data_IF_931934573270
#
_entry.id   IF_931934573270
#
_cell.length_a   1.000
_cell.length_b   1.000
_cell.length_c   1.000
_cell.angle_alpha   90.00
_cell.angle_beta   90.00
_cell.angle_gamma   90.00
#
_symmetry.space_group_name_H-M   'P 1'
#
loop_
_entity.id
_entity.type
_entity.pdbx_description
1 polymer ?
#
# COMPACT_ATOMS: atom_id res chain seq x y z
N UNK A 1 -7.11 -6.27 -28.41
CA UNK A 1 -7.28 -5.17 -28.72
C UNK A 1 -5.95 -4.64 -27.77
N UNK A 2 -5.26 -4.17 -29.12
CA UNK A 2 -4.13 -3.33 -29.10
C UNK A 2 -4.61 -1.73 -28.18
N UNK A 3 -4.04 -1.37 -27.04
CA UNK A 3 -4.64 -0.30 -26.92
C UNK A 3 -3.71 0.71 -27.49
N UNK A 4 -3.98 1.17 -28.75
CA UNK A 4 -3.28 1.80 -29.32
C UNK A 4 -3.47 3.27 -28.91
N UNK A 5 -5.00 3.54 -27.98
CA UNK A 5 -4.89 5.47 -27.97
C UNK A 5 -3.97 5.05 -26.34
N UNK A 6 -3.92 3.97 -25.62
CA UNK A 6 -2.99 3.88 -24.35
C UNK A 6 -1.44 4.01 -24.81
N UNK A 7 -0.72 3.55 -26.08
CA UNK A 7 0.76 3.94 -26.11
C UNK A 7 0.87 5.72 -26.02
N UNK A 8 0.19 6.29 -26.49
CA UNK A 8 0.34 8.00 -26.81
C UNK A 8 0.19 8.10 -25.37
N UNK A 9 -0.61 7.97 -24.56
CA UNK A 9 -0.52 8.56 -23.11
C UNK A 9 -0.26 8.11 -22.27
N UNK A 10 0.97 6.67 -22.82
CA UNK A 10 2.14 6.44 -21.32
C UNK A 10 3.32 6.28 -22.26
N UNK A 11 3.46 7.43 -23.40
CA UNK A 11 5.07 7.79 -24.01
C UNK A 11 5.45 8.01 -22.79
N UNK A 12 7.34 7.70 -22.31
CA UNK A 12 7.44 8.51 -21.30
C UNK A 12 6.90 7.71 -19.57
N UNK A 13 6.16 7.20 -19.90
CA UNK A 13 5.74 6.58 -18.41
C UNK A 13 5.78 4.73 -18.13
N UNK A 14 5.93 4.41 -16.98
CA UNK A 14 5.36 2.96 -17.02
C UNK A 14 4.19 2.81 -15.99
N UNK A 15 3.00 2.29 -16.49
CA UNK A 15 2.21 2.17 -15.88
C UNK A 15 1.63 1.06 -15.57
N UNK A 16 0.87 0.48 -14.40
CA UNK A 16 0.20 -0.94 -13.80
C UNK A 16 -0.83 -0.86 -13.55
N UNK A 17 -1.62 -0.89 -13.95
CA UNK A 17 -3.50 -1.00 -13.31
C UNK A 17 -4.03 -2.51 -13.10
N UNK A 18 -4.39 -3.00 -11.74
CA UNK A 18 -5.24 -3.99 -12.09
C UNK A 18 -6.30 -3.94 -10.88
N UNK A 19 -7.35 -4.15 -11.60
CA UNK A 19 -8.98 -4.18 -10.81
C UNK A 19 -9.23 -5.82 -10.71
N UNK A 20 -8.62 -6.52 -10.47
CA UNK A 20 -8.82 -7.86 -10.13
C UNK A 20 -10.00 -8.48 -10.60
N UNK A 21 -10.89 -7.96 -11.97
CA UNK A 21 -11.62 -8.13 -12.45
C UNK A 21 -10.74 -9.63 -13.38
N UNK A 22 -11.39 -10.37 -12.90
CA UNK A 22 -10.95 -11.81 -13.40
C UNK A 22 -10.85 -13.16 -12.09
N UNK A 23 -10.42 -14.53 -12.88
CA UNK A 23 -11.05 -15.52 -11.98
C UNK A 23 -9.78 -15.99 -10.96
N UNK A 24 -8.81 -15.45 -11.25
CA UNK A 24 -7.62 -15.88 -10.48
C UNK A 24 -6.31 -14.20 -11.02
N UNK A 25 -5.87 -13.76 -9.82
CA UNK A 25 -5.06 -13.05 -9.85
C UNK A 25 -3.63 -13.79 -10.78
N UNK A 26 -2.97 -13.06 -11.73
CA UNK A 26 -1.96 -13.52 -12.16
C UNK A 26 -0.58 -13.67 -11.28
N UNK A 27 -0.01 -14.70 -10.72
CA UNK A 27 0.98 -15.17 -9.97
C UNK A 27 2.04 -14.96 -10.84
N UNK A 28 1.87 -15.42 -11.99
CA UNK A 28 2.78 -15.34 -13.02
C UNK A 28 4.02 -14.31 -13.49
N UNK A 29 3.00 -13.58 -13.67
CA UNK A 29 3.48 -12.55 -14.39
C UNK A 29 3.54 -10.80 -13.61
N UNK A 30 2.63 -10.75 -12.77
CA UNK A 30 2.23 -9.42 -12.16
C UNK A 30 2.27 -9.56 -10.57
N UNK A 31 2.05 -10.32 -10.13
CA UNK A 31 1.71 -10.41 -8.45
C UNK A 31 2.44 -11.86 -7.90
N UNK A 32 3.39 -12.02 -6.76
CA UNK A 32 3.66 -12.56 -5.87
C UNK A 32 2.62 -12.88 -5.08
N UNK A 33 2.29 -13.58 -4.54
CA UNK A 33 1.15 -13.87 -3.66
C UNK A 33 1.62 -14.86 -2.13
N UNK A 34 2.51 -14.46 -0.81
CA UNK A 34 2.61 -14.92 -0.10
C UNK A 34 1.84 -15.23 1.14
N UNK A 35 2.20 -16.17 1.96
CA UNK A 35 1.35 -16.84 2.96
C UNK A 35 1.89 -17.31 4.21
N UNK A 36 2.12 -16.80 5.62
CA UNK A 36 2.64 -18.22 6.37
C UNK A 36 1.24 -18.98 6.74
N UNK A 37 1.98 -19.91 7.86
CA UNK A 37 1.02 -21.46 7.76
C UNK A 37 -0.68 -20.65 8.79
N UNK A 38 -1.56 -20.98 8.18
CA UNK A 38 -2.96 -21.30 8.66
C UNK A 38 -3.63 -20.05 7.93
N UNK A 39 -3.37 -19.43 7.03
CA UNK A 39 -3.72 -18.29 6.15
C UNK A 39 -3.84 -18.93 5.30
N UNK A 40 -4.46 -17.72 3.98
CA UNK A 40 -4.50 -17.93 2.81
C UNK A 40 -4.25 -16.70 2.02
N UNK A 41 -3.51 -16.98 1.47
CA UNK A 41 -2.77 -15.91 0.29
C UNK A 41 -3.88 -15.17 -0.67
N UNK A 42 -3.62 -14.03 -0.70
CA UNK A 42 -4.31 -13.00 -1.82
C UNK A 42 -4.82 -13.88 -2.64
N UNK A 43 -6.22 -13.85 -2.92
CA UNK A 43 -7.40 -14.41 -4.30
C UNK A 43 -8.29 -13.92 -4.88
N UNK A 44 -8.86 -13.71 -5.75
CA UNK A 44 -9.62 -13.29 -5.82
C UNK A 44 -10.87 -13.75 -5.58
N UNK A 45 -11.99 -13.00 -5.13
CA UNK A 45 -12.95 -13.12 -4.19
C UNK A 45 -14.31 -12.90 -4.84
N UNK A 46 -15.18 -14.07 -5.47
CA UNK A 46 -15.92 -13.65 -6.33
C UNK A 46 -17.29 -12.41 -5.85
N UNK A 47 -16.88 -11.15 -5.57
CA UNK A 47 -17.65 -10.39 -5.51
C UNK A 47 -17.94 -9.51 -6.94
N UNK A 48 -18.86 -8.54 -7.31
CA UNK A 48 -18.79 -7.72 -8.24
C UNK A 48 -17.56 -6.93 -8.19
N UNK A 49 -16.96 -6.14 -9.52
CA UNK A 49 -16.16 -5.88 -9.99
C UNK A 49 -14.74 -6.14 -9.27
N UNK A 50 -14.58 -7.09 -9.52
CA UNK A 50 -12.93 -8.02 -9.11
C UNK A 50 -12.75 -7.41 -7.40
N UNK A 51 -12.15 -8.08 -6.79
CA UNK A 51 -11.81 -7.90 -5.36
C UNK A 51 -10.55 -9.02 -4.86
N UNK A 52 -10.08 -8.77 -4.43
CA UNK A 52 -9.06 -10.09 -3.68
C UNK A 52 -9.29 -9.82 -2.35
N UNK A 53 -8.57 -11.22 -1.76
CA UNK A 53 -9.09 -11.04 -0.47
C UNK A 53 -7.63 -12.34 0.12
N UNK A 54 -6.86 -11.31 1.49
CA UNK A 54 -5.92 -12.20 1.90
C UNK A 54 -6.70 -12.79 3.82
N UNK A 55 -6.12 -13.51 3.98
CA UNK A 55 -6.85 -13.61 5.25
C UNK A 55 -5.24 -14.26 6.03
N UNK A 56 -5.45 -13.97 7.60
CA UNK A 56 -4.43 -14.32 8.30
C UNK A 56 -5.56 -15.12 9.50
N UNK A 57 -4.99 -16.41 10.02
CA UNK A 57 -5.63 -16.94 11.04
C UNK A 57 -5.50 -16.32 12.42
N UNK A 58 -5.29 -16.67 13.48
CA UNK A 58 -5.50 -16.15 15.21
C UNK A 58 -3.75 -17.00 15.59
N UNK A 59 -3.03 -16.77 15.01
CA UNK A 59 -1.47 -17.48 15.38
C UNK A 59 -0.84 -16.10 15.31
N UNK A 60 -0.65 -15.84 16.66
CA UNK A 60 0.53 -14.62 16.25
C UNK A 60 1.19 -14.20 15.12
N UNK A 61 1.29 -12.86 15.03
CA UNK A 61 2.45 -12.98 14.01
C UNK A 61 2.46 -13.32 12.05
N UNK A 62 1.02 -14.36 12.17
CA UNK A 62 0.99 -15.13 10.72
C UNK A 62 0.81 -13.97 9.90
N UNK A 63 1.05 -13.58 8.44
CA UNK A 63 1.28 -12.46 7.49
C UNK A 63 0.51 -13.19 6.41
N UNK A 64 0.07 -12.49 5.37
CA UNK A 64 -0.26 -12.76 4.02
C UNK A 64 0.07 -11.39 3.07
N UNK A 65 0.64 -11.24 1.92
CA UNK A 65 0.96 -10.10 1.46
C UNK A 65 1.04 -10.67 -0.12
N UNK A 66 0.94 -9.58 -0.80
CA UNK A 66 0.83 -9.56 -2.03
C UNK A 66 1.70 -8.19 -2.57
N UNK A 67 2.62 -8.56 -3.42
CA UNK A 67 3.41 -7.64 -3.99
C UNK A 67 3.99 -8.10 -5.33
N UNK A 68 3.97 -6.95 -6.13
CA UNK A 68 4.20 -6.41 -7.90
C UNK A 68 5.88 -7.01 -8.27
N UNK A 69 6.38 -6.69 -9.49
CA UNK A 69 7.49 -6.60 -9.63
C UNK A 69 8.26 -5.54 -9.33
N UNK A 70 9.75 -5.54 -9.02
CA UNK A 70 10.84 -5.02 -8.31
C UNK A 70 10.89 -3.72 -9.60
N UNK A 71 10.35 -2.73 -9.92
CA UNK A 71 10.47 -2.07 -11.72
C UNK A 71 10.65 -0.68 -11.36
N UNK A 72 10.04 0.17 -10.31
CA UNK A 72 9.42 1.70 -10.14
C UNK A 72 10.34 2.14 -9.37
N UNK A 73 10.92 3.42 -9.75
CA UNK A 73 11.74 4.64 -9.15
C UNK A 73 11.13 5.70 -9.25
N UNK A 74 11.32 6.50 -8.27
CA UNK A 74 10.97 8.29 -8.20
C UNK A 74 11.64 9.01 -8.92
N UNK A 75 12.93 8.81 -9.02
CA UNK A 75 13.95 9.64 -9.82
C UNK A 75 13.72 9.22 -11.44
N UNK A 76 13.37 8.31 -11.98
CA UNK A 76 13.00 7.93 -13.35
C UNK A 76 12.21 9.09 -14.14
N UNK A 77 12.13 10.43 -14.22
CA UNK A 77 11.49 11.07 -14.56
C UNK A 77 9.95 11.87 -14.76
N UNK A 78 9.56 12.20 -13.33
CA UNK A 78 8.42 12.32 -12.90
C UNK A 78 7.61 11.68 -11.58
N UNK A 79 6.95 12.06 -11.08
CA UNK A 79 6.50 10.93 -9.76
C UNK A 79 6.17 9.68 -9.64
N UNK A 80 6.95 9.04 -9.17
CA UNK A 80 6.60 7.42 -8.54
C UNK A 80 4.39 7.56 -7.68
N UNK A 81 4.04 7.52 -8.16
CA UNK A 81 2.70 6.96 -8.18
C UNK A 81 2.20 5.89 -7.78
N UNK A 82 1.46 5.64 -6.47
CA UNK A 82 1.36 4.04 -6.01
C UNK A 82 0.10 4.74 -5.44
N UNK A 83 -1.20 3.52 -5.57
CA UNK A 83 -2.33 3.66 -5.00
C UNK A 83 -3.27 2.44 -4.85
N UNK A 84 -3.70 2.38 -4.07
CA UNK A 84 -4.08 0.69 -3.73
C UNK A 84 -5.87 1.77 -2.97
N UNK A 85 -6.82 1.05 -3.24
CA UNK A 85 -8.38 0.29 -2.67
C UNK A 85 -8.47 -0.41 -1.45
N UNK A 86 -8.41 -0.45 -0.31
CA UNK A 86 -8.28 -1.31 0.06
C UNK A 86 -9.32 -1.27 1.13
N UNK A 87 -9.74 -2.48 2.16
CA UNK A 87 -10.77 -2.44 3.34
C UNK A 87 -10.18 -3.42 4.15
N UNK A 88 -10.36 -3.63 5.46
CA UNK A 88 -10.20 -4.28 6.23
C UNK A 88 -11.21 -5.02 6.43
N UNK A 89 -11.79 -6.01 6.64
CA UNK A 89 -12.91 -6.94 6.39
C UNK A 89 -13.06 -7.24 7.72
N UNK A 90 -12.64 -8.04 8.61
CA UNK A 90 -13.40 -8.61 9.90
C UNK A 90 -13.39 -7.85 11.39
N UNK A 91 -11.54 -6.73 11.47
CA UNK A 91 -11.06 -6.48 12.43
C UNK A 91 -10.01 -5.35 12.11
N UNK A 92 -10.50 -4.04 12.92
CA UNK A 92 -9.40 -3.16 12.81
C UNK A 92 -8.45 -3.38 13.95
N UNK A 93 -8.65 -4.20 14.93
CA UNK A 93 -8.02 -4.58 16.23
C UNK A 93 -7.22 -5.16 15.94
N UNK A 94 -6.07 -5.17 17.00
CA UNK A 94 -5.15 -6.54 16.51
C UNK A 94 -5.11 -7.34 15.92
N UNK A 95 -3.46 -6.02 15.16
CA UNK A 95 -2.56 -6.39 13.70
C UNK A 95 -2.31 -5.52 13.56
N UNK A 96 -1.58 -5.80 12.13
CA UNK A 96 -0.71 -4.46 11.53
C UNK A 96 -0.98 -4.65 10.13
N UNK A 97 -0.62 -3.67 9.25
CA UNK A 97 -1.18 -3.80 7.81
C UNK A 97 -0.05 -2.84 6.97
N UNK A 98 0.44 -2.52 6.04
CA UNK A 98 1.19 -2.19 5.46
C UNK A 98 0.40 -1.73 4.17
N UNK A 99 0.53 -0.19 3.53
CA UNK A 99 -0.23 -0.66 2.08
C UNK A 99 0.88 0.60 1.53
N UNK A 100 1.59 0.12 -0.04
CA UNK A 100 2.53 1.03 -0.27
C UNK A 100 3.24 0.42 -1.39
N UNK A 101 4.82 0.91 -1.34
CA UNK A 101 5.89 0.67 -2.03
C UNK A 101 7.19 -0.22 -0.99
N UNK A 102 8.10 -0.64 -2.02
CA UNK A 102 8.63 -1.67 -0.81
C UNK A 102 9.62 -2.38 -1.85
N UNK A 103 11.09 -2.40 -1.23
CA UNK A 103 12.30 -2.80 -1.90
C UNK A 103 12.33 -4.28 -1.96
N UNK A 104 11.71 -5.16 -0.91
CA UNK A 104 11.15 -6.09 -0.25
C UNK A 104 10.31 -6.87 -1.39
N UNK A 105 10.65 -8.30 -1.22
CA UNK A 105 10.06 -9.69 -2.03
C UNK A 105 9.43 -11.06 -1.30
N UNK A 106 9.87 -10.30 0.31
CA UNK A 106 9.61 -11.63 1.22
C UNK A 106 8.23 -11.51 2.22
N UNK A 107 8.20 -12.48 2.85
CA UNK A 107 7.46 -12.44 3.31
C UNK A 107 7.09 -12.21 4.26
N UNK A 108 7.07 -10.72 4.25
CA UNK A 108 6.86 -10.03 5.56
C UNK A 108 6.22 -8.38 5.81
N UNK A 109 6.08 -7.49 6.80
CA UNK A 109 5.94 -6.99 6.64
C UNK A 109 7.25 -5.59 6.41
N UNK A 110 6.55 -4.62 5.43
CA UNK A 110 8.02 -3.81 5.04
C UNK A 110 8.34 -3.10 5.80
N UNK A 111 7.27 -2.28 6.66
CA UNK A 111 7.50 -1.48 7.77
C UNK A 111 6.39 -2.23 8.71
N UNK A 112 6.19 -2.08 10.12
CA UNK A 112 5.84 -1.94 11.06
C UNK A 112 5.71 -0.99 11.92
N UNK A 113 4.46 -0.51 12.57
CA UNK A 113 4.77 0.42 13.67
C UNK A 113 3.71 0.23 14.91
N UNK A 114 4.19 0.41 16.05
CA UNK A 114 3.89 -0.07 17.07
C UNK A 114 2.91 0.34 17.52
N UNK A 115 1.85 0.26 18.76
CA UNK A 115 0.56 1.33 19.29
C UNK A 115 1.40 2.60 20.06
N UNK A 116 2.96 2.59 19.89
CA UNK A 116 3.35 3.66 20.73
C UNK A 116 3.96 4.61 19.69
N UNK A 117 3.86 4.26 18.22
CA UNK A 117 4.43 5.27 17.15
C UNK A 117 6.13 4.82 16.83
N UNK A 118 6.69 3.73 17.51
CA UNK A 118 8.07 3.16 16.91
C UNK A 118 7.42 2.83 15.93
N UNK A 119 8.45 2.78 14.58
CA UNK A 119 8.83 2.47 13.65
C UNK A 119 9.73 0.69 13.63
N UNK A 120 9.62 -0.06 13.60
CA UNK A 120 10.69 -1.09 13.05
C UNK A 120 10.71 -1.40 11.34
N UNK A 121 11.32 -1.77 11.11
CA UNK A 121 11.77 -2.28 9.34
C UNK A 121 12.24 -3.46 8.95
N UNK A 122 11.97 -4.13 8.31
CA UNK A 122 12.07 -5.33 7.51
C UNK A 122 12.79 -5.30 6.04
N UNK A 123 12.33 -3.97 5.43
CA UNK A 123 12.91 -3.38 3.96
C UNK A 123 14.00 -2.62 4.24
N UNK A 124 14.77 -2.37 3.73
CA UNK A 124 15.96 -1.31 3.36
C UNK A 124 15.33 -0.06 3.02
N UNK A 125 14.71 -0.18 1.50
CA UNK A 125 13.77 1.15 1.02
C UNK A 125 12.31 1.00 1.14
N UNK A 126 11.51 1.74 2.13
CA UNK A 126 9.99 1.40 1.67
C UNK A 126 8.87 2.54 2.02
N UNK A 127 7.98 3.29 1.31
CA UNK A 127 7.14 4.38 1.55
C UNK A 127 5.98 3.30 1.63
N UNK A 128 4.84 3.77 3.02
CA UNK A 128 3.97 3.32 2.90
C UNK A 128 2.39 4.08 3.87
N UNK A 129 1.64 3.82 3.72
CA UNK A 129 0.29 3.67 5.00
C UNK A 129 0.73 2.41 5.62
N UNK A 130 1.19 2.58 7.18
CA UNK A 130 0.85 1.42 8.26
C UNK A 130 -0.47 1.78 9.40
N UNK A 131 -0.81 0.74 9.41
CA UNK A 131 -2.05 0.74 10.44
C UNK A 131 -1.57 -0.41 11.59
N UNK A 132 -1.63 0.34 13.02
CA UNK A 132 -1.89 -0.86 14.09
C UNK A 132 -2.86 -0.76 15.00
N UNK A 133 -3.46 -1.99 14.89
CA UNK A 133 -4.85 -2.47 15.99
C UNK A 133 -4.35 -2.05 17.61
N UNK A 134 -5.06 -1.77 18.22
CA UNK A 134 -4.84 -1.24 20.00
C UNK A 134 -3.80 -0.35 20.02
N UNK A 135 -3.20 0.77 18.93
CA UNK A 135 -2.54 2.11 19.26
C UNK A 135 -3.48 2.70 18.47
N UNK A 136 -3.43 3.80 17.70
CA UNK A 136 -4.14 5.43 17.91
C UNK A 136 -4.61 4.55 16.15
N UNK A 137 -5.93 4.77 16.19
CA UNK A 137 -7.12 4.49 15.32
C UNK A 137 -7.31 5.47 14.02
N UNK A 138 -5.70 5.25 13.68
CA UNK A 138 -5.44 6.54 12.14
C UNK A 138 -4.63 5.47 11.34
N UNK A 139 -4.69 5.98 10.28
CA UNK A 139 -3.49 5.27 9.43
C UNK A 139 -2.25 6.37 9.69
N UNK A 140 -0.94 5.91 9.32
CA UNK A 140 0.15 6.62 9.56
C UNK A 140 1.26 6.49 8.30
N UNK A 141 1.50 7.49 7.85
CA UNK A 141 2.53 7.88 6.75
C UNK A 141 3.79 7.56 7.22
N UNK A 142 4.35 6.13 6.71
CA UNK A 142 5.92 5.73 6.86
C UNK A 142 6.68 5.76 6.03
N UNK A 143 7.66 5.77 6.48
CA UNK A 143 9.11 5.43 5.67
C UNK A 143 10.33 4.73 6.16
N UNK A 144 10.94 4.37 5.42
CA UNK A 144 12.38 3.70 5.19
C UNK A 144 13.39 4.31 4.21
N UNK A 145 14.59 4.90 4.54
CA UNK A 145 15.32 5.22 3.00
C UNK A 145 16.53 4.57 3.67
N UNK A 146 17.16 3.81 3.00
CA UNK A 146 18.82 2.98 3.17
C UNK A 146 18.88 2.65 4.77
N UNK A 147 17.66 1.78 5.30
CA UNK A 147 17.82 1.19 6.62
C UNK A 147 17.87 2.66 7.42
N UNK A 148 17.17 3.44 7.04
CA UNK A 148 17.01 4.26 8.04
C UNK A 148 15.75 4.90 8.06
N UNK A 149 14.85 4.29 9.66
CA UNK A 149 13.28 4.59 9.69
C UNK A 149 13.20 6.23 9.77
N UNK A 150 11.89 6.47 9.05
CA UNK A 150 11.32 7.68 9.58
C UNK A 150 10.66 7.53 10.37
N UNK A 151 10.25 9.15 10.91
CA UNK A 151 9.23 9.03 12.33
C UNK A 151 8.06 9.17 11.37
N UNK A 152 7.30 8.28 11.98
CA UNK A 152 5.73 7.73 11.29
C UNK A 152 4.72 9.55 11.71
N UNK A 153 4.22 9.41 10.44
CA UNK A 153 2.75 10.38 10.40
C UNK A 153 1.39 10.40 10.61
N UNK A 154 1.32 10.81 12.22
CA UNK A 154 -0.51 10.00 12.44
C UNK A 154 -1.60 10.85 11.06
N UNK A 155 -2.33 10.04 10.20
CA UNK A 155 -3.01 10.76 8.96
C UNK A 155 -4.03 11.07 9.75
N UNK A 156 -4.49 11.98 9.99
CA UNK A 156 -5.49 12.55 11.26
C UNK A 156 -6.84 13.89 10.45
N UNK A 157 -6.06 14.19 9.13
CA UNK A 157 -6.47 15.55 8.20
C UNK A 157 -7.85 15.44 8.39
N UNK A 158 -8.76 16.34 9.12
CA UNK A 158 -10.35 16.41 8.64
C UNK A 158 -10.54 17.33 7.75
N UNK A 159 -11.28 16.74 6.67
CA UNK A 159 -12.13 18.05 5.88
C UNK A 159 -13.25 18.19 6.32
N UNK A 160 -13.83 19.43 6.98
CA UNK A 160 -14.95 19.60 7.07
C UNK A 160 -15.84 20.39 5.91
N UNK A 161 -17.10 19.99 5.46
CA UNK A 161 -18.24 20.75 4.27
C UNK A 161 -18.37 22.49 5.30
N UNK A 162 -18.89 22.94 4.34
CA UNK A 162 -19.53 24.19 4.61
C UNK A 162 -20.33 24.04 6.46
N UNK A 163 -21.02 22.94 6.52
CA UNK A 163 -21.95 23.02 7.75
C UNK A 163 -20.52 22.36 9.13
N UNK A 164 -19.31 22.51 8.80
CA UNK A 164 -18.51 21.94 9.69
C UNK A 164 -18.75 20.27 9.88
N UNK A 165 -19.45 19.46 9.01
CA UNK A 165 -19.45 18.33 9.38
C UNK A 165 -18.10 17.13 8.51
N UNK A 166 -17.42 16.11 9.28
CA UNK A 166 -16.46 15.70 8.46
C UNK A 166 -16.51 14.91 7.23
N UNK A 167 -16.20 15.14 5.51
CA UNK A 167 -16.83 15.04 4.55
C UNK A 167 -16.03 13.47 4.12
N UNK A 168 -14.81 13.28 5.04
CA UNK A 168 -14.08 12.29 4.74
C UNK A 168 -13.75 11.90 5.55
N UNK A 169 -13.88 9.94 5.87
CA UNK A 169 -13.63 8.92 6.84
C UNK A 169 -11.76 8.82 6.74
N UNK A 170 -10.98 9.39 7.03
CA UNK A 170 -9.63 8.51 7.28
C UNK A 170 -8.95 7.67 8.17
N UNK A 171 -9.90 7.19 9.25
CA UNK A 171 -9.46 6.35 10.25
C UNK A 171 -9.94 4.78 9.11
N UNK A 172 -9.74 4.03 9.18
CA UNK A 172 -10.01 2.29 8.99
C UNK A 172 -10.94 2.09 9.79
N UNK A 173 -12.19 1.39 8.84
CA UNK A 173 -12.95 1.37 9.47
C UNK A 173 -13.61 -0.31 8.71
N UNK A 174 -14.11 -1.43 9.96
CA UNK A 174 -14.55 -3.01 9.17
C UNK A 174 -15.36 -3.02 7.75
N UNK A 175 -14.81 -3.46 6.60
CA UNK A 175 -15.65 -3.28 5.32
C UNK A 175 -15.81 -2.02 4.84
N UNK A 176 -15.13 -1.22 4.88
CA UNK A 176 -15.13 0.37 4.45
C UNK A 176 -13.88 0.26 3.24
N UNK A 177 -13.94 0.20 2.07
CA UNK A 177 -13.15 0.73 1.35
C UNK A 177 -12.33 2.48 1.52
N UNK A 178 -11.14 2.25 1.44
CA UNK A 178 -10.40 3.65 1.52
C UNK A 178 -9.47 3.69 0.48
N UNK A 179 -9.33 4.70 -0.60
CA UNK A 179 -8.32 4.73 -1.60
C UNK A 179 -6.89 5.22 -0.73
N UNK A 180 -5.89 4.58 -0.71
CA UNK A 180 -4.56 5.23 -0.30
C UNK A 180 -3.87 5.46 -1.15
N UNK A 181 -3.29 6.53 -1.37
CA UNK A 181 -2.57 7.25 -2.40
C UNK A 181 -1.05 7.58 -2.14
N UNK A 182 -0.13 6.74 -2.41
CA UNK A 182 1.33 8.15 -2.06
C UNK A 182 1.61 8.52 -3.53
N UNK A 183 2.34 9.56 -3.29
CA UNK A 183 3.14 10.41 -4.26
C UNK A 183 4.82 10.77 -4.07
N UNK A 184 5.58 9.59 -4.32
CA UNK A 184 6.58 9.82 -4.91
C UNK A 184 7.99 10.74 -5.52
N UNK A 185 8.27 11.95 -4.78
CA UNK A 185 8.64 12.80 -5.78
C UNK A 185 10.11 12.33 -6.54
N UNK A 186 10.87 13.02 -7.16
CA UNK A 186 12.23 12.38 -8.11
C UNK A 186 13.63 12.80 -6.18
N UNK A 187 13.26 13.94 -5.49
CA UNK A 187 13.60 14.25 -4.33
C UNK A 187 13.90 12.61 -2.91
N UNK A 188 12.96 12.10 -3.78
CA UNK A 188 12.65 10.64 -2.24
C UNK A 188 11.19 11.20 -1.70
N UNK A 189 11.08 12.62 -1.27
CA UNK A 189 9.98 12.84 -0.74
C UNK A 189 8.40 12.54 -0.96
N UNK A 190 7.66 11.84 0.00
CA UNK A 190 6.26 11.56 -0.21
C UNK A 190 5.46 12.42 0.45
N UNK A 191 3.93 12.46 -0.70
CA UNK A 191 3.04 13.02 -0.17
C UNK A 191 2.02 11.69 -0.09
N UNK A 192 1.12 11.94 1.20
CA UNK A 192 0.04 11.08 1.16
C UNK A 192 -1.15 11.53 1.54
N UNK A 193 -2.08 10.42 0.70
CA UNK A 193 -3.92 10.98 0.44
C UNK A 193 -4.73 9.86 0.59
N UNK A 194 -5.48 10.14 1.65
CA UNK A 194 -6.35 9.11 1.80
C UNK A 194 -7.79 9.65 1.30
N UNK A 195 -8.62 9.00 0.08
CA UNK A 195 -9.72 8.92 -0.48
C UNK A 195 -9.56 10.77 -1.22
N UNK A 196 -8.42 11.18 -1.62
CA UNK A 196 -8.45 11.98 -2.55
C UNK A 196 -7.71 13.42 -1.60
N UNK A 197 -7.69 13.34 -0.42
CA UNK A 197 -7.28 13.84 0.57
C UNK A 197 -5.79 13.82 1.11
N UNK A 198 -5.13 14.83 0.94
CA UNK A 198 -3.95 14.91 1.50
C UNK A 198 -4.00 14.91 3.01
N UNK A 199 -2.50 14.01 3.70
CA UNK A 199 -2.65 13.31 4.74
C UNK A 199 -1.43 14.49 5.42
N UNK A 200 -0.44 14.13 4.87
CA UNK A 200 0.95 14.34 5.57
C UNK A 200 2.11 14.38 4.08
N UNK A 201 3.21 14.57 5.00
CA UNK A 201 4.41 14.46 3.83
C UNK A 201 5.17 13.82 5.02
N UNK A 202 6.15 13.26 4.29
CA UNK A 202 7.90 12.65 5.07
C UNK A 202 8.60 12.98 4.00
N UNK A 203 9.85 13.62 4.13
CA UNK A 203 10.79 14.68 3.66
C UNK A 203 11.77 13.25 3.75
N UNK A 204 12.33 12.90 2.63
CA UNK A 204 13.67 11.55 2.51
C UNK A 204 12.92 10.56 2.84
N UNK A 205 11.64 10.09 2.34
CA UNK A 205 10.93 9.16 3.05
C UNK A 205 11.55 7.53 2.57
N UNK A 206 12.47 7.71 0.99
CA UNK A 206 12.53 6.53 0.70
C UNK A 206 13.68 6.77 -0.15
N UNK A 207 15.23 6.11 -0.56
CA UNK A 207 15.49 6.53 -1.69
C UNK A 207 15.23 6.76 -3.07
N UNK A 208 15.55 7.97 -3.81
CA UNK A 208 14.92 8.27 -5.10
C UNK A 208 15.19 6.99 -6.23
N UNK A 209 16.67 6.76 -6.20
CA UNK A 209 17.01 5.65 -7.05
C UNK A 209 17.25 4.14 -6.55
N UNK A 210 16.30 4.00 -5.71
CA UNK A 210 16.08 2.11 -5.31
C UNK A 210 14.81 1.95 -6.28
N UNK A 211 15.32 0.57 -6.64
CA UNK A 211 14.00 -0.41 -7.12
C UNK A 211 12.87 -0.32 -6.26
N UNK A 212 11.44 0.16 -5.97
CA UNK A 212 10.12 -0.58 -5.24
C UNK A 212 9.49 -1.49 -6.27
N UNK A 213 8.24 -2.35 -5.91
CA UNK A 213 7.69 -2.65 -6.16
C UNK A 213 6.07 -1.98 -5.24
N UNK A 214 4.76 -2.37 -6.04
CA UNK A 214 3.53 -2.15 -5.13
C UNK A 214 4.03 -3.44 -4.47
N UNK A 215 3.01 -2.99 -3.09
CA UNK A 215 3.21 -4.05 -1.71
C UNK A 215 2.03 -3.89 -1.41
N UNK A 216 0.86 -5.00 -0.38
CA UNK A 216 0.25 -4.98 0.31
C UNK A 216 0.62 -5.92 1.13
N UNK A 217 0.43 -6.16 2.48
CA UNK A 217 0.69 -6.86 3.71
C UNK A 217 0.25 -6.53 4.59
N UNK A 218 -0.36 -7.71 5.48
CA UNK A 218 -1.10 -7.75 6.87
C UNK A 218 -0.54 -9.06 7.55
N UNK A 219 -0.57 -8.84 8.62
CA UNK A 219 -0.24 -9.84 9.60
C UNK A 219 -1.50 -9.57 10.71
N UNK A 220 -1.96 -11.07 11.38
CA UNK A 220 -2.60 -11.13 12.88
C UNK A 220 -1.63 -10.79 14.08
N UNK A 221 -2.45 -10.12 14.92
CA UNK A 221 -2.24 -10.18 16.40
C UNK A 221 -2.41 -11.82 16.79
N UNK A 222 -4.05 -11.51 17.77
CA UNK A 222 -4.47 -12.77 17.99
C UNK A 222 -5.90 -12.94 17.44
N UNK A 223 -6.03 -12.72 16.64
CA UNK A 223 -7.58 -12.58 15.99
C UNK A 223 -7.24 -12.90 14.63
N UNK A 224 -8.17 -13.85 13.81
CA UNK A 224 -8.32 -14.01 12.41
C UNK A 224 -8.92 -12.61 12.10
N UNK A 225 -7.66 -12.31 10.51
CA UNK A 225 -8.38 -10.92 10.06
C UNK A 225 -8.36 -11.16 8.03
N UNK A 226 -8.77 -10.65 7.77
CA UNK A 226 -9.12 -10.35 6.00
C UNK A 226 -9.41 -9.08 5.60
N UNK A 227 -7.97 -9.01 4.65
CA UNK A 227 -8.05 -7.39 3.86
C UNK A 227 -8.69 -7.70 2.41
N UNK A 228 -9.70 -6.85 2.16
CA UNK A 228 -10.01 -6.78 0.47
C UNK A 228 -9.16 -5.45 -0.53
N UNK A 229 -8.46 -6.04 -1.33
CA UNK A 229 -8.22 -4.99 -2.17
C UNK A 229 -9.03 -4.77 -3.57
N UNK A 230 -9.39 -3.74 -3.99
CA UNK A 230 -10.48 -3.56 -5.13
C UNK A 230 -9.62 -3.31 -6.37
N UNK A 231 -8.31 -2.30 -6.00
CA UNK A 231 -8.07 -2.35 -7.40
C UNK A 231 -6.60 -1.72 -6.65
N UNK A 232 -5.09 -1.79 -7.67
CA UNK A 232 -4.37 -1.70 -7.15
C UNK A 232 -3.41 -0.72 -8.55
N UNK A 233 -3.21 0.75 -8.52
CA UNK A 233 -2.28 1.59 -9.15
C UNK A 233 -0.98 1.99 -8.99
N UNK A 234 0.06 1.59 -9.93
CA UNK A 234 1.16 2.42 -10.27
C UNK A 234 1.80 2.87 -11.51
N UNK A 235 2.16 3.91 -11.10
CA UNK A 235 2.58 4.87 -12.42
C UNK A 235 4.17 5.68 -12.08
N UNK A 236 5.08 5.53 -13.03
CA UNK A 236 6.26 6.63 -12.54
C UNK A 236 7.14 7.09 -14.02
N UNK A 237 7.82 8.00 -14.18
CA UNK A 237 8.25 8.46 -15.26
C UNK A 237 9.35 7.11 -15.92
N UNK A 238 9.63 7.25 -17.25
CA UNK A 238 10.51 6.38 -17.88
C UNK A 238 11.80 7.12 -18.25
N UNK A 239 12.84 7.42 -17.91
CA UNK A 239 13.91 8.05 -18.26
C UNK A 239 14.33 7.44 -19.12
N UNK A 240 14.64 8.04 -20.50
CA UNK A 240 15.41 7.54 -21.83
C UNK A 240 16.92 6.91 -20.56
N UNK A 241 17.28 6.31 -22.06
CA UNK A 241 18.33 5.51 -21.86
C UNK A 241 19.53 6.24 -21.93
N UNK A 242 20.24 6.88 -21.30
CA UNK A 242 21.35 7.60 -21.24
C UNK A 242 22.63 6.99 -21.83
#
# INVERSE_FOLDING_TARGET
>A
VPAGGAVDTSFGFVRNFDDFNRIAIDTTNLWNANVDAGGTAFAVNIQANGVVRGTVDTDDNDNTNMNGPVIYRADSGGPLICEWRVAPITSVANGETFVGLSDATTDELPIQVSTTDVQTDAASDAVGFCYTGGGTANWKACGVDSDVSRTPVVCNQTFTDATGAPTRVTTPVAARFQTLRIVVLESGNADFYINGSWQARIDTAVSPDVLLNQYLAFLSGTTARSVDADYAYVSCGRRPAT
#
